data_IF_537607821378
#
_entry.id   IF_537607821378
#
_cell.length_a   1.000
_cell.length_b   1.000
_cell.length_c   1.000
_cell.angle_alpha   90.00
_cell.angle_beta   90.00
_cell.angle_gamma   90.00
#
_symmetry.space_group_name_H-M   'P 1'
#
loop_
_entity.id
_entity.type
_entity.pdbx_description
1 polymer ?
#
# COMPACT_ATOMS: atom_id res chain seq x y z
N UNK A 1 -1.19 -11.31 -4.18
CA UNK A 1 -0.70 -10.21 -3.19
C UNK A 1 -1.27 -9.86 -2.43
N UNK A 2 -0.34 -9.24 -1.73
CA UNK A 2 -0.78 -8.60 -0.06
C UNK A 2 -2.39 -8.63 0.41
N UNK A 3 -2.96 -8.00 -0.41
CA UNK A 3 -4.63 -8.09 -0.42
C UNK A 3 -5.05 -10.04 0.04
N UNK A 4 -4.77 -10.50 -0.96
CA UNK A 4 -5.09 -12.40 -0.54
C UNK A 4 -4.22 -12.00 1.39
N UNK A 5 -3.48 -12.00 1.84
CA UNK A 5 -3.05 -12.36 2.93
C UNK A 5 -4.02 -10.79 3.95
N UNK A 6 -4.18 -9.78 3.50
CA UNK A 6 -5.45 -8.93 3.91
C UNK A 6 -7.00 -9.18 4.35
N UNK A 7 -6.86 -10.25 2.86
CA UNK A 7 -8.70 -10.92 3.39
C UNK A 7 -8.55 -12.06 3.84
N UNK A 8 -7.33 -12.66 4.08
CA UNK A 8 -7.04 -13.93 5.04
C UNK A 8 -7.14 -13.69 6.68
N UNK A 9 -6.21 -12.34 6.87
CA UNK A 9 -6.31 -11.37 8.28
C UNK A 9 -7.57 -10.92 8.76
N UNK A 10 -8.94 -11.12 8.02
CA UNK A 10 -10.45 -10.88 8.25
C UNK A 10 -10.29 -8.93 8.15
N UNK A 11 -9.76 -8.65 6.83
CA UNK A 11 -10.10 -7.81 6.26
C UNK A 11 -11.94 -7.75 6.43
N UNK A 12 -12.70 -8.50 5.85
CA UNK A 12 -14.33 -7.93 6.22
C UNK A 12 -14.61 -7.80 7.64
N UNK A 13 -14.30 -8.07 8.43
CA UNK A 13 -14.24 -7.95 10.02
C UNK A 13 -14.01 -6.51 10.32
N UNK A 14 -12.93 -5.97 10.04
CA UNK A 14 -12.70 -4.72 9.81
C UNK A 14 -13.28 -3.73 8.91
N UNK A 15 -13.97 -3.63 7.85
CA UNK A 15 -14.58 -3.33 7.30
C UNK A 15 -15.92 -3.19 7.37
N UNK A 16 -16.64 -4.45 8.23
CA UNK A 16 -17.93 -4.62 8.58
C UNK A 16 -17.93 -3.31 10.13
N UNK A 17 -16.84 -2.77 10.82
CA UNK A 17 -17.52 -2.55 12.03
C UNK A 17 -17.27 -0.68 11.18
N UNK A 18 -16.81 -0.77 10.32
CA UNK A 18 -16.95 0.83 9.50
C UNK A 18 -18.22 1.25 8.26
N UNK A 19 -18.60 0.14 8.09
CA UNK A 19 -19.76 -0.22 7.25
C UNK A 19 -20.87 0.59 7.55
N UNK A 20 -21.35 1.76 6.99
CA UNK A 20 -22.78 2.59 7.05
C UNK A 20 -22.78 2.43 5.69
N UNK A 21 -24.30 1.80 5.42
CA UNK A 21 -25.13 1.88 4.15
C UNK A 21 -24.97 3.37 3.93
N UNK A 22 -25.43 3.84 2.79
CA UNK A 22 -24.96 4.56 1.92
C UNK A 22 -24.55 5.91 1.99
N UNK A 23 -23.58 5.78 2.82
CA UNK A 23 -22.37 6.51 3.16
C UNK A 23 -21.66 7.12 1.92
N UNK A 24 -21.06 8.13 2.18
CA UNK A 24 -20.57 9.16 1.05
C UNK A 24 -18.53 8.28 1.53
N UNK A 25 -18.48 7.43 0.67
CA UNK A 25 -16.81 7.17 0.43
C UNK A 25 -15.92 8.18 0.09
N UNK A 26 -16.44 9.03 -0.37
CA UNK A 26 -15.45 10.40 -1.13
C UNK A 26 -14.60 11.14 0.32
N UNK A 27 -15.11 10.79 0.97
CA UNK A 27 -15.03 11.52 2.50
C UNK A 27 -14.09 10.52 3.40
N UNK A 28 -12.60 11.04 3.99
CA UNK A 28 -12.19 10.66 5.59
C UNK A 28 -11.45 9.17 5.28
N UNK A 29 -12.15 8.48 6.24
CA UNK A 29 -11.58 6.98 6.30
C UNK A 29 -12.42 6.06 5.44
N UNK A 30 -13.67 6.50 4.72
CA UNK A 30 -14.31 5.56 4.11
C UNK A 30 -13.83 5.70 2.42
N UNK A 31 -13.06 6.62 2.37
CA UNK A 31 -11.99 6.43 0.97
C UNK A 31 -11.20 5.19 0.58
N UNK A 32 -11.02 4.50 2.24
CA UNK A 32 -9.87 3.17 2.02
C UNK A 32 -10.09 2.59 0.90
N UNK A 33 -9.40 2.03 -0.14
CA UNK A 33 -9.95 1.33 -0.99
C UNK A 33 -10.88 -0.27 -0.63
N UNK A 34 -10.40 -0.88 0.55
CA UNK A 34 -10.94 -1.78 1.30
C UNK A 34 -12.72 -2.11 1.33
N UNK A 35 -13.04 -0.04 1.84
CA UNK A 35 -14.26 -0.26 2.01
C UNK A 35 -15.41 0.38 0.95
N UNK A 36 -15.18 0.94 0.24
CA UNK A 36 -15.86 1.02 -1.17
C UNK A 36 -15.97 -0.02 -1.96
N UNK A 37 -14.31 -0.81 -2.03
CA UNK A 37 -14.55 -2.29 -2.28
C UNK A 37 -15.01 -3.56 -2.13
N UNK A 38 -15.23 -3.22 -0.93
CA UNK A 38 -16.46 -3.95 -0.38
C UNK A 38 -17.91 -3.92 -0.03
N UNK A 39 -18.43 -2.50 -0.17
CA UNK A 39 -19.15 -2.51 -0.33
C UNK A 39 -20.66 -2.91 -1.05
N UNK A 40 -20.87 -3.38 -2.44
CA UNK A 40 -21.37 -4.33 -2.44
C UNK A 40 -21.42 -6.10 -2.37
N UNK A 41 -20.29 -6.18 -1.60
CA UNK A 41 -20.67 -7.53 -1.34
C UNK A 41 -21.15 -7.66 0.74
N UNK A 42 -21.01 -6.38 1.17
CA UNK A 42 -21.64 -6.41 2.38
C UNK A 42 -22.99 -5.49 2.56
N UNK A 43 -23.35 -5.60 1.49
CA UNK A 43 -25.01 -5.27 0.99
C UNK A 43 -25.80 -6.22 1.06
N UNK A 44 -24.94 -7.08 0.09
CA UNK A 44 -25.97 -8.05 -0.29
C UNK A 44 -25.43 -9.72 1.18
N UNK A 45 -24.35 -9.40 1.44
CA UNK A 45 -24.30 -10.42 2.96
C UNK A 45 -25.39 -10.38 3.81
N UNK A 46 -25.83 -9.09 4.19
CA UNK A 46 -27.24 -9.02 4.92
C UNK A 46 -28.57 -9.32 4.45
N UNK A 47 -28.56 -9.79 3.13
CA UNK A 47 -29.68 -10.05 2.51
C UNK A 47 -29.42 -12.28 2.51
N UNK A 48 -30.67 -12.27 3.07
CA UNK A 48 -30.68 -13.64 3.88
C UNK A 48 -31.21 -14.57 2.67
N UNK A 49 -31.85 -14.31 1.53
CA UNK A 49 -32.51 -14.86 0.59
C UNK A 49 -30.91 -15.14 -0.24
N UNK A 50 -29.85 -14.67 0.15
CA UNK A 50 -28.91 -14.53 -1.55
C UNK A 50 -27.87 -15.79 -1.17
N UNK A 51 -28.31 -17.09 -1.91
CA UNK A 51 -27.06 -18.49 -1.46
C UNK A 51 -25.81 -17.95 -2.03
N UNK A 52 -25.30 -18.96 -0.80
CA UNK A 52 -23.46 -18.85 -0.64
C UNK A 52 -22.49 -18.76 -1.45
N UNK A 53 -22.88 -19.58 -2.57
CA UNK A 53 -22.10 -19.53 -3.85
C UNK A 53 -22.56 -17.39 -4.79
N UNK A 54 -23.58 -17.59 -4.73
CA UNK A 54 -23.44 -16.05 -5.12
C UNK A 54 -22.76 -15.28 -3.89
N UNK A 55 -22.53 -14.71 -3.03
CA UNK A 55 -21.91 -14.45 -1.59
C UNK A 55 -20.24 -14.34 -2.47
N UNK A 56 -20.03 -16.20 -2.31
CA UNK A 56 -18.76 -16.05 -2.53
C UNK A 56 -18.13 -15.88 -4.07
N UNK A 57 -18.89 -15.68 -4.96
CA UNK A 57 -18.71 -14.87 -6.32
C UNK A 57 -18.33 -13.44 -6.38
N UNK A 58 -19.15 -12.92 -4.88
CA UNK A 58 -19.02 -11.24 -5.10
C UNK A 58 -18.08 -11.00 -4.08
N UNK A 59 -17.48 -11.80 -3.26
CA UNK A 59 -16.13 -11.68 -2.63
C UNK A 59 -15.30 -11.85 -3.40
N UNK A 60 -15.32 -12.83 -4.40
CA UNK A 60 -13.79 -13.08 -5.27
C UNK A 60 -14.16 -11.84 -5.94
N UNK A 61 -15.20 -11.22 -6.61
CA UNK A 61 -15.21 -10.17 -7.52
C UNK A 61 -14.92 -8.69 -7.00
N UNK A 62 -15.11 -8.56 -5.68
CA UNK A 62 -14.80 -7.61 -4.35
C UNK A 62 -13.06 -7.73 -4.45
N UNK A 63 -12.78 -8.88 -4.06
CA UNK A 63 -11.60 -9.04 -3.88
C UNK A 63 -10.00 -8.48 -4.99
N UNK A 64 -10.95 -8.96 -5.99
CA UNK A 64 -10.42 -8.58 -7.40
C UNK A 64 -10.20 -7.20 -7.90
N UNK A 65 -11.55 -6.53 -7.63
CA UNK A 65 -11.55 -4.48 -7.63
C UNK A 65 -10.47 -4.58 -6.86
N UNK A 66 -10.38 -4.22 -5.71
CA UNK A 66 -9.91 -3.40 -4.33
C UNK A 66 -7.92 -4.32 -5.13
N UNK A 67 -8.11 -4.88 -5.97
CA UNK A 67 -6.35 -5.41 -6.02
C UNK A 67 -5.79 -4.52 -7.27
N UNK A 68 -7.27 -4.40 -8.43
CA UNK A 68 -7.11 -3.62 -9.16
C UNK A 68 -6.69 -2.42 -8.72
N UNK A 69 -7.18 -1.64 -8.18
CA UNK A 69 -7.45 -0.28 -7.04
C UNK A 69 -6.05 -0.27 -6.56
N UNK A 70 -5.80 -0.98 -5.68
CA UNK A 70 -4.57 -1.13 -5.64
C UNK A 70 -3.14 -0.95 -6.22
N UNK A 71 -3.18 -1.59 -7.46
CA UNK A 71 -2.19 -1.37 -8.62
C UNK A 71 -2.43 0.01 -9.15
N UNK A 72 -3.74 0.41 -9.27
CA UNK A 72 -3.79 1.89 -9.84
C UNK A 72 -3.38 2.72 -8.97
N UNK A 73 -3.44 2.76 -7.74
CA UNK A 73 -2.71 3.72 -6.81
C UNK A 73 -1.46 3.57 -6.92
N UNK A 74 -0.82 2.41 -7.00
CA UNK A 74 0.61 2.32 -6.71
C UNK A 74 1.01 2.88 -8.07
N UNK A 75 0.74 2.88 -9.65
CA UNK A 75 0.23 3.62 -10.41
C UNK A 75 0.41 5.12 -10.83
N UNK A 76 -0.69 5.54 -10.00
CA UNK A 76 -0.24 7.08 -9.87
C UNK A 76 0.70 7.27 -8.89
N UNK A 77 1.03 7.03 -7.57
CA UNK A 77 1.96 7.02 -6.66
C UNK A 77 3.22 7.32 -7.45
N UNK A 78 3.80 6.31 -8.27
CA UNK A 78 4.87 6.81 -9.28
C UNK A 78 4.86 7.41 -10.04
N UNK A 79 3.71 7.86 -10.57
CA UNK A 79 3.57 9.25 -11.47
C UNK A 79 3.53 10.58 -10.71
N UNK A 80 3.39 10.28 -9.82
CA UNK A 80 3.35 11.72 -8.70
C UNK A 80 5.19 12.22 -8.08
N UNK A 81 5.28 10.53 -7.48
CA UNK A 81 7.22 10.73 -7.40
C UNK A 81 7.88 11.40 -8.35
N UNK A 82 7.80 10.95 -9.59
CA UNK A 82 8.39 11.03 -11.15
C UNK A 82 8.16 12.50 -11.15
N UNK A 83 6.75 13.04 -11.52
CA UNK A 83 6.48 14.59 -11.60
C UNK A 83 7.50 15.34 -9.95
N UNK A 84 7.56 15.05 -8.98
CA UNK A 84 8.32 15.39 -8.06
C UNK A 84 9.90 15.69 -8.36
N UNK A 85 10.74 14.64 -8.86
CA UNK A 85 11.64 14.16 -9.20
C UNK A 85 11.96 15.16 -10.29
N UNK A 86 10.99 15.41 -11.77
CA UNK A 86 11.68 16.16 -12.91
C UNK A 86 10.52 17.67 -12.92
N UNK A 87 9.55 17.37 -12.66
CA UNK A 87 9.00 18.50 -12.98
C UNK A 87 9.45 19.90 -11.42
N UNK A 88 9.63 19.47 -10.41
CA UNK A 88 10.07 19.75 -8.92
C UNK A 88 11.63 20.24 -8.66
N UNK A 89 12.28 19.41 -9.77
CA UNK A 89 13.84 19.04 -9.78
C UNK A 89 13.62 18.75 -7.94
N UNK A 90 13.16 18.03 -7.60
CA UNK A 90 13.60 17.72 -6.24
C UNK A 90 14.76 16.33 -6.38
N UNK A 91 15.72 16.85 -5.43
CA UNK A 91 16.79 15.93 -5.16
C UNK A 91 16.32 14.49 -4.03
N UNK A 92 16.24 13.46 -5.19
CA UNK A 92 15.96 12.22 -4.04
C UNK A 92 16.72 11.24 -4.89
N UNK A 93 17.31 10.11 -3.78
CA UNK A 93 18.16 9.62 -3.60
C UNK A 93 17.10 7.82 -3.77
N UNK A 94 17.14 7.52 -5.07
CA UNK A 94 16.15 5.95 -5.29
C UNK A 94 16.96 5.21 -4.56
N UNK A 95 16.12 4.45 -3.21
CA UNK A 95 16.32 3.00 -3.20
C UNK A 95 15.77 1.63 -4.08
N UNK A 96 16.34 0.67 -4.33
CA UNK A 96 16.15 -0.05 -5.09
C UNK A 96 15.55 -1.72 -4.10
N UNK A 97 13.87 -1.66 -3.91
CA UNK A 97 13.75 -2.67 -3.24
C UNK A 97 13.19 -4.14 -3.69
N UNK A 98 13.54 -4.04 -5.22
CA UNK A 98 12.90 -5.33 -5.94
C UNK A 98 13.42 -6.75 -5.88
N UNK A 99 14.93 -6.63 -5.29
CA UNK A 99 15.54 -7.50 -4.98
C UNK A 99 15.09 -8.52 -3.56
N UNK A 100 14.48 -7.95 -2.18
CA UNK A 100 13.96 -8.10 -1.26
C UNK A 100 12.60 -9.16 -1.82
N UNK A 101 11.87 -8.68 -2.72
CA UNK A 101 10.52 -9.32 -3.21
C UNK A 101 10.24 -10.42 -3.93
N UNK A 102 11.77 -10.70 -4.18
CA UNK A 102 12.31 -12.17 -4.84
C UNK A 102 12.73 -13.29 -4.18
N UNK A 103 12.88 -13.56 -2.68
CA UNK A 103 12.94 -14.42 -2.02
C UNK A 103 11.93 -15.12 -1.02
N UNK A 104 11.85 -16.31 -1.05
CA UNK A 104 10.74 -16.71 0.11
C UNK A 104 11.39 -17.51 1.26
N UNK A 105 12.34 -17.60 1.29
CA UNK A 105 13.10 -17.49 2.50
C UNK A 105 13.86 -16.42 3.52
N UNK A 106 12.98 -16.07 4.40
CA UNK A 106 13.14 -15.00 5.63
C UNK A 106 14.60 -14.87 5.34
N UNK A 107 15.63 -15.70 5.51
CA UNK A 107 16.76 -15.41 5.62
C UNK A 107 17.35 -14.83 4.38
N UNK A 108 17.16 -14.59 3.19
CA UNK A 108 17.42 -14.43 2.04
C UNK A 108 16.63 -13.23 2.10
N UNK A 109 15.57 -13.05 2.26
CA UNK A 109 14.61 -11.78 2.51
C UNK A 109 15.70 -10.47 3.34
N UNK A 110 15.73 -11.38 4.51
CA UNK A 110 16.18 -10.45 5.59
C UNK A 110 17.86 -9.70 4.80
N UNK A 111 19.05 -10.29 4.48
CA UNK A 111 20.03 -10.81 3.96
C UNK A 111 19.86 -9.37 2.69
N UNK A 112 18.65 -9.55 1.96
CA UNK A 112 18.30 -8.58 0.79
C UNK A 112 17.95 -7.53 1.23
N UNK A 113 17.52 -7.36 2.01
CA UNK A 113 16.97 -6.37 2.76
C UNK A 113 18.34 -5.54 3.29
N UNK A 114 18.74 -6.42 4.50
CA UNK A 114 19.91 -5.22 4.82
C UNK A 114 20.76 -4.61 3.64
N UNK A 115 21.22 -5.18 2.45
CA UNK A 115 22.18 -5.28 1.64
C UNK A 115 21.81 -3.76 0.74
N UNK A 116 20.69 -3.76 0.10
CA UNK A 116 19.69 -3.30 -0.47
C UNK A 116 19.43 -2.06 -0.79
N UNK A 117 18.65 -1.77 0.97
CA UNK A 117 17.57 -1.08 1.39
C UNK A 117 18.58 -0.50 2.55
N UNK A 118 18.76 -0.99 3.55
CA UNK A 118 19.04 -0.69 5.22
C UNK A 118 20.87 0.05 4.96
N UNK A 119 21.59 -0.72 4.52
CA UNK A 119 22.82 -0.32 4.54
C UNK A 119 22.99 1.38 3.28
N UNK A 120 22.11 1.60 1.80
CA UNK A 120 22.51 2.60 1.10
C UNK A 120 21.90 3.55 2.29
N UNK A 121 20.57 3.46 2.53
CA UNK A 121 19.80 3.87 3.41
C UNK A 121 20.74 5.05 4.50
N UNK A 122 21.40 4.29 5.13
CA UNK A 122 22.03 4.52 6.12
C UNK A 122 23.42 5.90 5.71
N UNK A 123 24.21 5.07 4.60
CA UNK A 123 25.07 5.92 4.14
C UNK A 123 24.99 7.21 3.47
N UNK A 124 23.46 7.17 3.08
CA UNK A 124 22.74 8.36 2.90
C UNK A 124 22.91 9.58 3.99
N UNK A 125 21.91 9.01 4.92
CA UNK A 125 21.75 8.99 6.15
C UNK A 125 22.78 9.98 6.52
N UNK A 126 23.97 9.35 6.95
CA UNK A 126 25.20 9.48 7.33
C UNK A 126 26.07 10.92 6.62
N UNK A 127 25.98 10.88 5.23
CA UNK A 127 26.46 11.81 4.88
C UNK A 127 25.95 13.19 4.66
N UNK A 128 24.48 12.88 4.60
CA UNK A 128 23.81 14.33 5.02
C UNK A 128 23.82 14.82 6.39
N UNK A 129 23.76 14.08 7.03
CA UNK A 129 24.17 14.51 8.73
C UNK A 129 25.95 15.58 8.88
N UNK A 130 26.91 14.56 7.85
CA UNK A 130 28.06 15.14 8.07
C UNK A 130 28.34 16.23 7.50
N UNK A 131 27.27 16.34 5.78
CA UNK A 131 27.39 17.89 5.09
C UNK A 131 26.63 19.31 6.33
N UNK A 132 26.33 18.75 7.07
CA UNK A 132 25.61 19.79 7.91
C UNK A 132 26.66 20.53 8.83
N UNK A 133 27.78 19.78 9.43
CA UNK A 133 28.55 20.26 10.17
C UNK A 133 29.50 20.87 9.62
N UNK A 134 29.96 20.92 8.27
CA UNK A 134 30.72 21.69 7.67
C UNK A 134 30.40 22.85 7.10
N UNK A 135 28.69 23.08 7.81
CA UNK A 135 28.44 24.31 6.81
C UNK A 135 28.06 25.61 7.89
N UNK A 136 28.28 25.25 9.57
CA UNK A 136 28.74 26.16 10.61
C UNK A 136 30.16 26.64 10.75
N UNK A 137 30.38 27.22 9.39
CA UNK A 137 31.59 28.41 9.79
C UNK A 137 30.40 29.69 9.79
N UNK A 138 31.01 30.28 10.62
CA UNK A 138 30.36 31.62 11.27
C UNK A 138 31.50 32.78 11.05
N UNK A 139 31.50 33.29 9.96
CA UNK A 139 32.31 34.48 10.35
C UNK A 139 31.53 35.76 10.81
#
# INVERSE_FOLDING_TARGET
>A
MRIDQVVNAGLMDKVRQIFIPDADYTKGIGRSIGVPGMDRYLRKEINIDEDDESKKMLLQSSTANIKCNTRLLICHQLDKIQRLINEKMWLVHHIIATGVFKGDRKEVVDKAWRNTILQPFLDIVKRFLKSDDHNIIIE
#
